data_IF_571954974735
#
_entry.id   IF_571954974735
#
_cell.length_a   1.000
_cell.length_b   1.000
_cell.length_c   1.000
_cell.angle_alpha   90.00
_cell.angle_beta   90.00
_cell.angle_gamma   90.00
#
_symmetry.space_group_name_H-M   'P 1'
#
loop_
_entity.id
_entity.type
_entity.pdbx_description
1 polymer ?
#
# COMPACT_ATOMS: atom_id res chain seq x y z
N UNK A 1 -14.69 -2.43 14.24
CA UNK A 1 -13.47 -2.14 12.94
C UNK A 1 -12.13 -2.23 13.73
N UNK A 2 -11.82 -2.22 14.76
CA UNK A 2 -10.78 -1.88 15.51
C UNK A 2 -9.66 -2.57 15.43
N UNK A 3 -9.98 -4.11 15.48
CA UNK A 3 -9.04 -4.90 15.41
C UNK A 3 -8.13 -5.27 14.30
N UNK A 4 -8.39 -4.41 12.95
CA UNK A 4 -7.72 -4.64 11.47
C UNK A 4 -6.80 -3.01 11.87
N UNK A 5 -6.86 -1.80 12.40
CA UNK A 5 -6.21 -1.27 12.54
C UNK A 5 -4.48 -1.31 12.53
N UNK A 6 -3.73 -1.85 13.10
CA UNK A 6 -3.12 -2.52 13.49
C UNK A 6 -2.07 -3.07 12.28
N UNK A 7 -3.00 -4.23 11.71
CA UNK A 7 -2.84 -4.45 10.09
C UNK A 7 -2.65 -3.28 9.37
N UNK A 8 -2.86 -2.49 9.07
CA UNK A 8 -3.25 -1.44 8.04
C UNK A 8 -2.24 -1.03 8.67
N UNK A 9 -1.60 -0.24 9.52
CA UNK A 9 -0.43 0.50 10.28
C UNK A 9 0.89 -0.23 9.46
N UNK A 10 0.44 -1.51 9.94
CA UNK A 10 2.08 -1.97 9.98
C UNK A 10 2.03 -2.59 7.94
N UNK A 11 1.21 -2.34 7.52
CA UNK A 11 1.11 -2.07 5.98
C UNK A 11 1.41 -1.10 5.95
N UNK A 12 0.86 0.37 6.33
CA UNK A 12 1.50 1.88 5.82
C UNK A 12 3.16 1.49 6.12
N UNK A 13 2.94 1.49 7.27
CA UNK A 13 4.84 1.66 7.78
C UNK A 13 5.69 0.79 7.00
N UNK A 14 5.19 -0.44 6.25
CA UNK A 14 6.18 -1.44 5.12
C UNK A 14 6.06 -0.54 3.97
N UNK A 15 4.52 0.29 3.56
CA UNK A 15 4.53 0.95 2.55
C UNK A 15 5.57 2.06 2.46
N UNK A 16 5.99 3.07 3.41
CA UNK A 16 6.89 3.91 3.85
C UNK A 16 8.24 3.23 3.35
N UNK A 17 8.43 1.82 4.04
CA UNK A 17 10.04 1.24 3.78
C UNK A 17 10.04 1.05 2.48
N UNK A 18 9.04 0.69 1.55
CA UNK A 18 9.48 0.31 0.11
C UNK A 18 10.03 1.85 -0.17
N UNK A 19 9.25 2.95 0.05
CA UNK A 19 9.25 4.08 -0.88
C UNK A 19 10.90 4.58 -0.19
N UNK A 20 11.38 4.38 1.27
CA UNK A 20 12.61 4.83 1.64
C UNK A 20 14.11 3.43 1.05
N UNK A 21 13.42 2.61 1.04
CA UNK A 21 14.81 1.42 0.29
C UNK A 21 15.06 1.72 -0.87
N UNK A 22 14.08 2.58 -2.02
CA UNK A 22 14.66 3.17 -3.28
C UNK A 22 15.62 3.92 -3.11
N UNK A 23 15.95 4.82 -1.99
CA UNK A 23 17.10 5.64 -1.88
C UNK A 23 18.00 5.37 -1.15
N UNK A 24 18.04 4.30 -0.01
CA UNK A 24 18.62 3.37 0.87
C UNK A 24 19.39 2.43 0.71
N UNK A 25 18.56 1.13 -0.41
CA UNK A 25 18.88 -0.04 -0.74
C UNK A 25 19.54 -0.17 -2.11
N UNK A 26 20.50 0.27 -2.67
CA UNK A 26 20.89 0.06 -3.98
C UNK A 26 20.47 -1.20 -4.95
N UNK A 27 20.32 -2.44 -3.99
CA UNK A 27 19.89 -3.54 -5.04
C UNK A 27 18.30 -3.69 -4.74
N UNK A 28 17.74 -2.84 -4.24
CA UNK A 28 16.04 -3.17 -3.98
C UNK A 28 15.36 -2.80 -5.38
N UNK A 29 14.05 -3.38 -5.37
CA UNK A 29 13.21 -3.23 -6.70
C UNK A 29 13.34 -2.20 -7.51
N UNK A 30 12.87 -0.76 -6.19
CA UNK A 30 12.97 0.22 -6.35
C UNK A 30 14.05 0.86 -6.70
N UNK A 31 14.84 0.66 -6.21
CA UNK A 31 16.29 1.38 -6.57
C UNK A 31 16.57 1.17 -8.33
N UNK A 32 16.97 -0.52 -8.30
CA UNK A 32 17.01 -0.92 -10.26
C UNK A 32 15.75 0.11 -11.27
N UNK A 33 14.55 0.38 -10.41
CA UNK A 33 13.56 1.12 -11.36
C UNK A 33 13.89 2.15 -11.43
N UNK A 34 14.02 3.30 -10.40
CA UNK A 34 14.58 4.53 -10.70
C UNK A 34 16.02 4.75 -11.63
N UNK A 35 17.11 4.12 -10.68
CA UNK A 35 18.38 3.98 -12.02
C UNK A 35 17.76 3.44 -13.28
N UNK A 36 16.97 2.32 -14.01
CA UNK A 36 16.70 2.40 -15.39
C UNK A 36 15.66 3.45 -15.55
N UNK A 37 14.95 3.66 -15.75
CA UNK A 37 13.62 4.00 -16.23
C UNK A 37 13.79 5.70 -15.71
N UNK A 38 14.57 6.09 -14.88
CA UNK A 38 15.01 7.89 -14.50
C UNK A 38 13.42 8.50 -14.06
N UNK A 39 13.00 9.48 -14.57
CA UNK A 39 11.68 9.99 -14.66
C UNK A 39 10.72 9.12 -13.94
N UNK A 40 10.58 8.03 -14.92
CA UNK A 40 9.40 7.59 -15.10
C UNK A 40 9.47 6.46 -13.35
N UNK A 41 10.61 6.13 -13.05
CA UNK A 41 11.14 5.57 -12.01
C UNK A 41 11.13 6.52 -10.24
N UNK A 42 11.21 7.51 -10.44
CA UNK A 42 11.22 8.54 -9.70
C UNK A 42 9.45 8.90 -9.38
N UNK A 43 8.68 8.69 -10.80
CA UNK A 43 7.41 9.71 -10.35
C UNK A 43 6.67 8.02 -9.68
N UNK A 44 6.94 6.78 -10.31
CA UNK A 44 6.11 6.10 -9.27
C UNK A 44 6.41 5.71 -8.09
N UNK A 45 8.03 6.21 -7.99
CA UNK A 45 8.38 6.06 -6.24
C UNK A 45 7.83 6.95 -5.62
N UNK A 46 7.55 8.40 -6.15
CA UNK A 46 7.03 9.36 -5.30
C UNK A 46 5.52 9.10 -5.20
N UNK A 47 5.01 9.14 -6.36
CA UNK A 47 3.25 8.07 -6.19
C UNK A 47 3.05 7.18 -5.36
N UNK A 48 3.85 6.34 -5.30
CA UNK A 48 4.06 4.86 -4.08
C UNK A 48 4.38 5.85 -2.41
N UNK A 49 5.10 6.68 -2.40
CA UNK A 49 5.09 7.20 -1.17
C UNK A 49 4.13 7.95 -1.03
N UNK A 50 3.72 8.62 -1.81
CA UNK A 50 2.52 9.67 -1.42
C UNK A 50 1.06 8.49 -1.25
N UNK A 51 0.87 7.63 -1.81
CA UNK A 51 -0.35 6.85 -1.24
C UNK A 51 0.21 5.98 -0.14
N UNK A 52 0.97 5.62 0.41
CA UNK A 52 1.44 5.12 1.41
C UNK A 52 1.21 6.34 2.76
N UNK A 53 1.74 7.22 2.24
CA UNK A 53 1.29 8.74 3.28
C UNK A 53 -0.42 8.69 3.61
N UNK A 54 -1.31 8.72 2.45
CA UNK A 54 -2.22 8.66 2.60
C UNK A 54 -3.61 7.84 3.23
N UNK A 55 -2.71 6.17 3.05
CA UNK A 55 -3.15 5.25 4.07
C UNK A 55 -2.30 5.46 5.62
N UNK A 56 -1.77 5.76 5.81
CA UNK A 56 -1.33 6.00 7.02
C UNK A 56 -1.90 7.23 7.76
N UNK A 57 -2.06 8.55 7.03
CA UNK A 57 -3.41 9.17 7.28
C UNK A 57 -4.50 8.79 7.71
N UNK A 58 -4.80 7.81 6.57
CA UNK A 58 -6.06 7.64 7.03
C UNK A 58 -6.27 6.47 7.94
N UNK A 59 -5.40 5.84 8.47
CA UNK A 59 -5.38 5.33 9.27
C UNK A 59 -5.42 6.05 10.59
N UNK A 60 -4.56 6.79 10.71
CA UNK A 60 -4.44 7.72 11.89
C UNK A 60 -5.96 8.23 12.33
N UNK A 61 -6.20 8.32 11.04
CA UNK A 61 -7.49 9.52 11.43
C UNK A 61 -9.09 8.48 11.65
N UNK A 62 -9.47 7.79 10.59
CA UNK A 62 -10.42 6.94 11.02
C UNK A 62 -10.54 5.87 11.79
N UNK A 63 -9.55 5.00 12.42
CA UNK A 63 -9.01 3.98 12.90
C UNK A 63 -8.59 4.86 14.67
N UNK A 64 -8.18 5.88 14.73
CA UNK A 64 -7.55 6.53 16.06
C UNK A 64 -8.67 7.57 16.39
N UNK A 65 -8.61 8.35 16.29
CA UNK A 65 -9.45 9.72 16.17
C UNK A 65 -10.66 9.11 16.76
N UNK A 66 -11.88 9.97 17.84
CA UNK A 66 -12.78 9.60 18.12
C UNK A 66 -13.73 9.59 16.38
N UNK A 67 -15.13 9.16 16.75
CA UNK A 67 -15.98 8.88 15.52
C UNK A 67 -16.51 10.48 15.00
N UNK A 68 -16.03 11.52 15.59
CA UNK A 68 -16.76 12.83 15.43
C UNK A 68 -15.69 13.69 14.08
N UNK A 69 -14.31 12.99 13.86
CA UNK A 69 -13.54 13.40 12.98
C UNK A 69 -12.95 12.23 11.70
N UNK A 70 -13.54 11.44 12.07
CA UNK A 70 -13.76 10.27 10.49
C UNK A 70 -13.94 11.04 9.67
N UNK A 71 -13.24 10.86 8.89
CA UNK A 71 -13.58 11.27 7.12
C UNK A 71 -14.89 9.91 6.54
N UNK A 72 -15.59 10.08 6.74
CA UNK A 72 -16.64 9.19 5.85
C UNK A 72 -16.45 9.05 4.34
N UNK A 73 -16.14 9.69 3.68
CA UNK A 73 -16.11 9.50 2.36
C UNK A 73 -14.62 8.99 2.03
N UNK A 74 -13.53 9.32 2.69
CA UNK A 74 -12.29 8.48 2.46
C UNK A 74 -12.63 7.09 3.01
N UNK A 75 -13.16 7.09 4.18
CA UNK A 75 -13.72 5.55 4.54
C UNK A 75 -14.22 4.59 3.73
N UNK A 76 -15.32 5.22 2.91
CA UNK A 76 -15.89 4.59 1.65
C UNK A 76 -15.11 4.56 1.01
N UNK A 77 -14.06 4.83 -0.06
CA UNK A 77 -12.86 4.66 -0.85
C UNK A 77 -11.95 3.37 -0.56
N UNK A 78 -11.34 3.30 0.47
CA UNK A 78 -9.95 2.63 1.80
C UNK A 78 -10.06 1.69 0.78
N UNK A 79 -10.97 0.71 0.06
CA UNK A 79 -10.85 -0.42 -0.83
C UNK A 79 -10.05 -0.20 -2.02
N UNK A 80 -10.62 1.18 -2.31
CA UNK A 80 -9.68 1.66 -3.95
C UNK A 80 -8.11 1.80 -3.47
N UNK A 81 -8.01 2.62 -2.26
CA UNK A 81 -7.00 3.24 -1.91
C UNK A 81 -5.76 1.98 -1.55
N UNK A 82 -6.35 0.43 -1.08
CA UNK A 82 -5.71 -0.73 -1.17
C UNK A 82 -5.18 -1.13 -2.26
N UNK A 83 -6.42 -1.26 -3.83
CA UNK A 83 -5.95 -1.83 -4.31
C UNK A 83 -4.80 -0.91 -5.26
N UNK A 84 -5.20 0.07 -5.81
CA UNK A 84 -3.78 1.34 -5.66
C UNK A 84 -2.89 1.00 -5.40
N UNK A 85 -2.84 1.16 -4.33
CA UNK A 85 -0.95 1.12 -3.75
C UNK A 85 -0.30 -0.28 -3.70
N UNK A 86 -1.72 -2.04 -3.58
CA UNK A 86 -0.93 -3.23 -4.28
C UNK A 86 -0.41 -2.93 -5.46
N UNK A 87 -0.96 -2.44 -6.83
CA UNK A 87 -0.73 -2.31 -7.93
C UNK A 87 1.00 -1.25 -7.96
N UNK A 88 1.06 -0.48 -6.69
CA UNK A 88 2.07 0.35 -7.30
C UNK A 88 3.76 -0.68 -6.64
N UNK A 89 2.63 -1.46 -5.66
CA UNK A 89 4.10 -2.26 -5.28
C UNK A 89 4.76 -3.07 -6.09
N UNK A 90 3.63 -3.73 -6.90
CA UNK A 90 4.35 -4.91 -8.00
C UNK A 90 4.91 -4.33 -9.44
N UNK A 91 4.89 -3.12 -9.24
CA UNK A 91 4.90 -1.80 -10.96
C UNK A 91 6.51 -2.28 -10.58
N UNK A 92 7.26 -2.21 -9.40
CA UNK A 92 9.09 -2.21 -9.38
C UNK A 92 9.42 -3.45 -9.70
N UNK A 93 8.54 -4.53 -9.34
CA UNK A 93 9.07 -6.02 -9.38
C UNK A 93 8.86 -6.16 -11.15
N UNK A 94 7.80 -5.71 -11.76
CA UNK A 94 8.10 -6.04 -13.49
C UNK A 94 9.42 -4.95 -14.02
N UNK A 95 9.55 -3.56 -13.60
CA UNK A 95 10.62 -3.20 -13.89
C UNK A 95 11.63 -3.78 -14.01
N UNK A 96 12.29 -4.52 -12.83
CA UNK A 96 13.54 -5.34 -12.28
C UNK A 96 13.37 -7.05 -12.84
N UNK A 97 12.61 -7.05 -13.04
CA UNK A 97 12.43 -8.65 -13.70
C UNK A 97 13.50 -8.96 -13.82
N UNK A 98 13.97 -8.51 -15.43
CA UNK A 98 15.13 -8.78 -16.22
C UNK A 98 16.38 -8.73 -15.21
N UNK A 99 16.56 -8.21 -14.15
CA UNK A 99 18.22 -8.11 -14.03
C UNK A 99 17.97 -8.40 -12.67
N UNK A 100 17.39 -8.33 -11.59
CA UNK A 100 17.27 -9.16 -9.98
C UNK A 100 16.27 -9.36 -9.45
N UNK A 101 16.02 -10.16 -9.20
CA UNK A 101 14.45 -10.44 -8.10
C UNK A 101 15.13 -11.64 -7.14
N UNK A 102 15.93 -11.25 -5.51
CA UNK A 102 16.01 -12.13 -4.97
C UNK A 102 14.65 -13.00 -4.77
N UNK A 103 14.77 -13.86 -4.13
CA UNK A 103 13.20 -14.97 -3.63
C UNK A 103 12.75 -13.75 -2.70
N UNK A 104 13.57 -13.46 -1.60
CA UNK A 104 12.73 -12.40 -0.47
C UNK A 104 12.29 -11.26 -1.27
N UNK A 105 12.72 -10.88 -2.15
CA UNK A 105 12.31 -9.51 -2.73
C UNK A 105 10.74 -9.94 -3.16
N UNK A 106 10.56 -10.77 -3.79
CA UNK A 106 9.40 -11.23 -5.11
C UNK A 106 7.94 -11.53 -3.43
N UNK A 107 8.85 -12.31 -2.61
CA UNK A 107 8.17 -12.46 -1.26
C UNK A 107 7.52 -11.51 -0.43
N UNK A 108 8.58 -10.36 -0.78
CA UNK A 108 8.06 -8.79 0.25
C UNK A 108 7.01 -8.42 -0.36
N UNK A 109 6.92 -8.31 -1.71
CA UNK A 109 6.66 -6.95 -2.79
C UNK A 109 5.47 -7.65 -3.00
N UNK A 110 4.96 -8.87 -3.65
CA UNK A 110 3.83 -9.25 -3.90
C UNK A 110 3.03 -9.73 -2.64
N UNK A 111 3.92 -10.30 -1.71
CA UNK A 111 3.25 -10.41 -0.23
C UNK A 111 2.61 -9.13 0.28
N UNK A 112 3.08 -8.02 -0.08
CA UNK A 112 2.52 -6.48 0.04
C UNK A 112 1.22 -6.78 -0.53
N UNK A 113 1.35 -6.93 -1.72
CA UNK A 113 0.16 -6.88 -2.88
C UNK A 113 -0.72 -7.47 -2.20
N UNK A 114 -0.78 -8.39 -2.35
CA UNK A 114 -1.78 -9.73 -1.59
C UNK A 114 -2.45 -9.33 -0.20
N UNK A 115 -1.69 -8.43 0.66
CA UNK A 115 -1.72 -7.88 1.65
C UNK A 115 -3.18 -6.79 1.64
N UNK A 116 -2.54 -6.48 0.69
CA UNK A 116 -3.27 -5.05 0.54
C UNK A 116 -4.64 -5.53 -0.45
N UNK A 117 -4.84 -6.21 -0.91
CA UNK A 117 -5.68 -6.63 -1.50
C UNK A 117 -6.91 -7.21 -0.65
N UNK A 118 -6.01 -8.09 -0.13
CA UNK A 118 -6.79 -9.40 1.25
C UNK A 118 -7.48 -8.18 2.37
N UNK A 119 -6.74 -7.14 2.83
CA UNK A 119 -7.72 -5.52 3.37
C UNK A 119 -8.55 -4.98 2.60
N UNK A 120 -8.49 -4.64 1.51
CA UNK A 120 -9.53 -4.12 0.41
C UNK A 120 -10.54 -5.26 0.51
N UNK A 121 -10.43 -6.34 0.09
CA UNK A 121 -11.39 -7.56 0.30
C UNK A 121 -12.20 -7.38 1.59
N UNK A 122 -11.47 -7.76 3.19
CA UNK A 122 -12.43 -7.92 4.13
C UNK A 122 -13.20 -6.24 4.38
N UNK A 123 -12.53 -5.03 4.01
CA UNK A 123 -13.87 -3.90 3.88
C UNK A 123 -15.04 -4.10 2.92
N UNK A 124 -14.61 -4.79 1.53
CA UNK A 124 -15.51 -4.66 1.03
C UNK A 124 -17.34 -5.76 1.05
N UNK A 125 -16.92 -6.40 1.93
CA UNK A 125 -17.05 -7.78 2.76
C UNK A 125 -17.78 -6.88 3.87
N UNK A 126 -17.08 -6.14 4.46
CA UNK A 126 -18.20 -5.61 5.91
C UNK A 126 -19.23 -4.26 5.33
N UNK A 127 -18.78 -3.32 3.84
CA UNK A 127 -19.69 -3.25 3.86
C UNK A 127 -21.17 -4.12 2.76
N UNK A 128 -20.68 -5.16 2.65
CA UNK A 128 -21.64 -5.91 2.36
C UNK A 128 -22.81 -6.40 3.06
N UNK A 129 -22.17 -7.13 4.60
CA UNK A 129 -22.59 -7.43 5.60
C UNK A 129 -23.58 -6.72 6.49
N UNK A 130 -23.55 -5.38 5.85
CA UNK A 130 -24.35 -4.24 6.41
C UNK A 130 -25.92 -4.23 5.58
N UNK A 131 -25.73 -4.64 4.43
CA UNK A 131 -27.10 -4.64 3.69
C UNK A 131 -27.90 -5.75 3.75
N UNK A 132 -27.81 -7.33 4.30
CA UNK A 132 -28.29 -8.12 4.38
C UNK A 132 -29.01 -8.07 5.44
N UNK A 133 -29.44 -6.89 6.34
CA UNK A 133 -30.07 -6.64 7.78
C UNK A 133 -31.25 -5.49 7.14
N UNK A 134 -31.66 -5.50 5.98
CA UNK A 134 -32.42 -4.76 5.62
C UNK A 134 -33.59 -5.25 5.28
#
# INVERSE_FOLDING_TARGET
MKNDALARLIYAYLAIYIAVSAFAAPCSATSVMLTRDGFWGYVVTAGTAALALVVAVDVAINDWLPDRYVFHWAQNRRHWLYVTTATCYVTPMFAASAYFINAAQVVFYVGMALFGLLLGYRETQAKRGTTCAD
#
